data_IF_164557499793
#
_entry.id   IF_164557499793
#
_cell.length_a   1.000
_cell.length_b   1.000
_cell.length_c   1.000
_cell.angle_alpha   90.00
_cell.angle_beta   90.00
_cell.angle_gamma   90.00
#
_symmetry.space_group_name_H-M   'P 1'
#
loop_
_entity.id
_entity.type
_entity.pdbx_description
1 polymer ?
#
# COMPACT_ATOMS: atom_id res chain seq x y z
N UNK A 1 11.55 21.58 13.46
CA UNK A 1 9.95 20.63 13.36
C UNK A 1 10.56 18.95 13.88
N UNK A 2 9.99 18.33 14.51
CA UNK A 2 10.62 17.19 14.76
C UNK A 2 9.65 16.43 14.01
N UNK A 3 10.94 16.12 13.33
CA UNK A 3 10.77 15.03 11.82
C UNK A 3 10.38 13.31 12.54
N UNK A 4 9.85 13.35 13.67
CA UNK A 4 9.09 11.72 13.87
C UNK A 4 8.90 11.04 13.08
N UNK A 5 9.52 10.52 12.19
CA UNK A 5 9.26 9.43 11.47
C UNK A 5 7.90 8.59 12.20
N UNK A 6 7.01 8.33 11.40
CA UNK A 6 5.89 7.34 12.05
C UNK A 6 6.52 6.13 11.61
N UNK A 7 6.75 5.05 12.81
CA UNK A 7 6.75 3.46 12.70
C UNK A 7 6.75 3.14 11.22
N UNK A 8 7.34 2.71 10.53
CA UNK A 8 6.34 1.67 9.63
C UNK A 8 6.18 -0.11 9.75
N UNK A 9 4.94 -0.06 9.66
CA UNK A 9 4.29 -0.54 10.06
C UNK A 9 3.66 -2.05 9.44
N UNK A 10 4.55 -3.30 9.50
CA UNK A 10 4.19 -4.17 8.34
C UNK A 10 2.41 -4.82 8.99
N UNK A 11 2.23 -4.41 7.33
CA UNK A 11 1.21 -5.13 7.23
C UNK A 11 0.78 -6.10 5.97
N UNK A 12 -0.43 -7.08 5.66
CA UNK A 12 -0.73 -7.88 4.27
C UNK A 12 -1.61 -7.08 3.87
N UNK A 13 -1.13 -6.79 2.41
CA UNK A 13 -1.54 -5.80 1.56
C UNK A 13 -3.46 -7.31 1.31
N UNK A 14 -2.93 -8.07 1.09
CA UNK A 14 -4.19 -8.80 1.25
C UNK A 14 -5.25 -8.97 2.34
N UNK A 15 -5.19 -8.82 3.17
CA UNK A 15 -5.48 -8.58 4.89
C UNK A 15 -6.27 -7.07 4.74
N UNK A 16 -5.81 -5.98 3.98
CA UNK A 16 -6.72 -4.77 4.13
C UNK A 16 -7.56 -4.69 3.11
N UNK A 17 -8.86 -3.99 3.75
CA UNK A 17 -10.27 -3.64 3.07
C UNK A 17 -10.32 -3.01 1.75
N UNK A 18 -10.39 -3.53 0.76
CA UNK A 18 -10.64 -3.28 -0.97
C UNK A 18 -12.15 -1.80 -1.05
N UNK A 19 -11.79 -1.12 -1.69
CA UNK A 19 -12.31 0.16 -1.23
C UNK A 19 -13.44 -0.59 -2.48
N UNK A 20 -14.55 -0.46 -1.83
CA UNK A 20 -16.14 -1.31 -2.21
C UNK A 20 -16.33 -0.94 -3.87
N UNK A 21 -15.62 0.15 -4.66
CA UNK A 21 -16.09 0.42 -6.06
C UNK A 21 -15.35 -0.15 -6.52
N UNK A 22 -13.76 -0.48 -6.15
CA UNK A 22 -12.65 -0.81 -7.35
C UNK A 22 -11.97 -2.03 -6.81
N UNK A 23 -12.24 -3.49 -6.55
CA UNK A 23 -11.70 -4.58 -6.25
C UNK A 23 -10.70 -4.70 -7.37
N UNK A 24 -11.00 -4.54 -8.95
CA UNK A 24 -9.78 -4.52 -9.51
C UNK A 24 -8.57 -3.80 -9.21
N UNK A 25 -7.95 -2.75 -8.65
CA UNK A 25 -7.02 -1.37 -8.34
C UNK A 25 -6.26 -1.97 -7.12
N UNK A 26 -5.16 -1.96 -6.89
CA UNK A 26 -4.23 -1.85 -5.46
C UNK A 26 -4.40 -1.21 -4.56
N UNK A 27 -5.61 -0.08 -4.73
CA UNK A 27 -6.57 0.68 -3.41
C UNK A 27 -6.90 -0.54 -2.45
N UNK A 28 -6.30 0.09 -1.38
CA UNK A 28 -7.04 -0.38 0.25
C UNK A 28 -6.88 0.56 1.07
N UNK A 29 -8.15 0.66 1.67
CA UNK A 29 -8.13 1.26 3.05
C UNK A 29 -7.12 1.04 4.08
N UNK A 30 -6.72 2.53 4.47
CA UNK A 30 -6.10 2.87 5.95
C UNK A 30 -6.56 2.39 6.92
N UNK A 31 -5.91 1.80 7.55
CA UNK A 31 -6.88 1.23 9.01
C UNK A 31 -6.30 1.98 10.33
N UNK A 32 -5.56 3.10 10.08
CA UNK A 32 -5.24 3.79 11.13
C UNK A 32 -5.88 4.87 11.26
N UNK A 33 -6.71 5.82 10.10
CA UNK A 33 -7.51 6.78 10.05
C UNK A 33 -8.66 6.93 9.46
N UNK A 34 -9.43 7.32 9.80
CA UNK A 34 -11.30 7.33 9.06
C UNK A 34 -10.96 8.09 6.97
N UNK A 35 -11.01 7.53 6.14
CA UNK A 35 -11.17 7.79 5.21
C UNK A 35 -9.48 7.76 4.09
N UNK A 36 -8.65 7.17 5.27
CA UNK A 36 -7.43 6.86 4.53
C UNK A 36 -7.63 6.05 3.43
N UNK A 37 -6.41 6.51 2.27
CA UNK A 37 -6.19 5.36 1.80
C UNK A 37 -4.57 4.82 1.38
N UNK A 38 -4.40 3.87 0.91
CA UNK A 38 -3.30 3.22 0.18
C UNK A 38 -3.43 3.26 -0.86
N UNK A 39 -2.56 4.05 -1.92
CA UNK A 39 -2.53 3.32 -3.58
C UNK A 39 -2.03 2.67 -3.66
N UNK A 40 -0.54 1.64 -3.21
CA UNK A 40 0.60 1.25 -3.83
C UNK A 40 1.05 1.80 -5.00
N UNK A 41 2.29 2.73 -4.81
CA UNK A 41 3.17 2.85 -6.16
C UNK A 41 3.65 1.67 -6.33
N UNK A 42 4.23 2.29 -7.70
CA UNK A 42 4.97 1.78 -8.34
C UNK A 42 6.48 2.16 -8.86
N UNK A 43 7.75 1.82 -8.19
CA UNK A 43 9.08 2.17 -8.26
C UNK A 43 9.24 2.60 -9.79
N UNK A 44 9.90 3.82 -9.90
CA UNK A 44 9.73 4.68 -11.18
C UNK A 44 11.48 3.37 -12.07
N UNK A 45 11.90 3.10 -11.42
CA UNK A 45 13.12 2.55 -12.24
C UNK A 45 12.91 1.10 -12.72
N UNK A 46 11.99 0.54 -11.39
CA UNK A 46 12.40 -1.12 -11.37
C UNK A 46 10.31 -1.88 -12.48
N UNK A 47 9.71 -0.84 -12.45
CA UNK A 47 7.88 -0.75 -12.81
C UNK A 47 7.48 -2.04 -11.66
N UNK A 48 7.89 -2.41 -10.73
CA UNK A 48 7.67 -2.70 -10.21
C UNK A 48 6.53 -2.59 -8.48
N UNK A 49 5.87 -2.97 -8.15
CA UNK A 49 4.87 -2.20 -6.98
C UNK A 49 5.89 -2.19 -5.67
N UNK A 50 5.89 -0.81 -5.22
CA UNK A 50 6.62 -0.55 -3.93
C UNK A 50 6.26 -1.20 -2.86
N UNK A 51 7.39 -1.58 -2.50
CA UNK A 51 7.27 -2.56 -0.55
C UNK A 51 6.40 -1.67 0.54
N UNK A 52 6.87 -0.18 0.44
CA UNK A 52 6.83 0.79 1.46
C UNK A 52 5.85 1.49 0.58
N UNK A 53 4.88 1.91 1.32
CA UNK A 53 3.43 2.84 0.70
C UNK A 53 3.14 3.67 2.22
N UNK A 54 2.56 4.95 1.80
CA UNK A 54 2.22 5.40 2.92
C UNK A 54 0.74 6.20 2.74
N UNK A 55 0.30 6.25 3.46
CA UNK A 55 -1.20 6.30 3.49
C UNK A 55 -1.33 7.97 2.95
N UNK A 56 -2.38 8.38 2.01
CA UNK A 56 -2.29 9.63 1.46
C UNK A 56 -3.18 10.89 2.48
N UNK A 57 -4.21 10.04 3.25
CA UNK A 57 -4.32 11.06 4.28
C UNK A 57 -3.82 11.66 5.72
N UNK A 58 -3.30 10.03 6.20
CA UNK A 58 -2.95 10.89 7.85
C UNK A 58 -1.73 10.15 7.83
N UNK A 59 -0.67 10.00 6.53
CA UNK A 59 0.41 9.72 6.18
C UNK A 59 1.65 8.54 6.77
N UNK A 60 0.42 7.54 7.24
CA UNK A 60 1.00 6.80 8.30
C UNK A 60 1.75 5.59 6.87
N UNK A 61 3.00 5.30 7.51
CA UNK A 61 3.65 4.07 6.72
C UNK A 61 3.34 2.68 7.08
N UNK A 62 3.75 1.63 6.01
CA UNK A 62 3.52 0.43 5.75
C UNK A 62 4.24 -0.41 4.49
N UNK A 63 4.64 -1.45 5.40
CA UNK A 63 5.48 -2.46 4.79
C UNK A 63 4.56 -3.95 4.03
N UNK A 64 4.73 -4.03 2.86
CA UNK A 64 3.71 -5.20 2.66
C UNK A 64 4.38 -6.25 2.39
N UNK A 65 3.46 -7.18 3.41
CA UNK A 65 4.60 -8.73 4.10
C UNK A 65 3.96 -9.75 2.67
N UNK A 66 3.17 -9.51 1.92
CA UNK A 66 3.26 -10.18 0.67
C UNK A 66 3.07 -9.22 -0.65
N UNK A 67 4.09 -8.64 -0.70
CA UNK A 67 4.84 -7.59 -1.86
C UNK A 67 5.18 -8.70 -2.77
N UNK A 68 5.90 -10.30 -2.67
CA UNK A 68 6.10 -11.12 -3.72
C UNK A 68 5.12 -11.13 -4.80
N UNK A 69 4.02 -12.00 -3.78
CA UNK A 69 2.74 -12.61 -4.32
C UNK A 69 1.67 -11.36 -5.30
N UNK A 70 2.44 -9.87 -4.52
CA UNK A 70 1.27 -8.95 -5.71
C UNK A 70 2.13 -8.23 -6.85
N UNK A 71 3.27 -8.50 -7.01
CA UNK A 71 4.43 -8.25 -7.94
C UNK A 71 3.98 -9.25 -8.88
N UNK A 72 4.08 -10.86 -8.60
CA UNK A 72 3.71 -11.89 -9.61
C UNK A 72 2.23 -11.62 -10.38
N UNK A 73 1.50 -11.25 -9.37
CA UNK A 73 -0.06 -11.03 -9.71
C UNK A 73 -0.13 -9.39 -10.83
N UNK A 74 0.68 -9.09 -10.75
CA UNK A 74 0.76 -7.87 -11.54
C UNK A 74 1.63 -7.80 -12.65
N UNK A 75 2.33 -8.70 -12.50
CA UNK A 75 2.80 -9.24 -14.12
C UNK A 75 1.96 -10.28 -14.50
N UNK A 76 1.11 -11.03 -14.03
CA UNK A 76 -0.38 -11.53 -14.62
C UNK A 76 -1.15 -10.58 -15.65
N UNK A 77 -1.06 -9.52 -14.50
CA UNK A 77 -2.31 -8.81 -15.30
C UNK A 77 -1.57 -7.83 -16.79
N UNK A 78 -0.64 -7.91 -17.05
CA UNK A 78 0.15 -7.31 -18.22
C UNK A 78 -0.17 -8.15 -19.56
#
# INVERSE_FOLDING_TARGET
MNNMYKEIIAVYWSRLRPVLRDEKSYKRECPFCVNGLFLVGRDRGLLELEEIDGCINCGQRVRYLDIEKMRESDWARK
#
